data_IF_398211417089
#
_entry.id   IF_398211417089
#
_cell.length_a   1.000
_cell.length_b   1.000
_cell.length_c   1.000
_cell.angle_alpha   90.00
_cell.angle_beta   90.00
_cell.angle_gamma   90.00
#
_symmetry.space_group_name_H-M   'P 1'
#
loop_
_entity.id
_entity.type
_entity.pdbx_description
1 polymer ?
#
# COMPACT_ATOMS: atom_id res chain seq x y z
N UNK A 1 18.74 7.35 7.38
CA UNK A 1 18.94 6.12 8.36
C UNK A 1 20.24 5.49 8.51
N UNK A 2 20.82 5.59 9.36
CA UNK A 2 22.35 5.33 9.64
C UNK A 2 23.04 6.26 9.05
N UNK A 3 22.93 7.63 8.94
CA UNK A 3 23.92 8.36 8.43
C UNK A 3 23.64 8.40 6.20
N UNK A 4 22.94 7.72 5.71
CA UNK A 4 22.41 7.43 4.99
C UNK A 4 20.95 8.10 4.62
N UNK A 5 21.14 8.24 3.55
CA UNK A 5 19.91 8.89 2.43
C UNK A 5 19.06 7.65 0.83
N UNK A 6 18.23 7.74 0.87
CA UNK A 6 17.52 6.89 -0.44
C UNK A 6 16.49 8.13 -1.34
N UNK A 7 16.62 7.92 -2.18
CA UNK A 7 15.62 9.08 -2.96
C UNK A 7 14.73 7.59 -3.54
N UNK A 8 13.46 7.99 -3.55
CA UNK A 8 12.65 6.80 -4.69
C UNK A 8 11.28 7.30 -4.95
N UNK A 9 11.04 6.99 -6.27
CA UNK A 9 9.43 7.28 -6.72
C UNK A 9 8.61 7.63 -5.67
N UNK A 10 7.62 8.44 -5.65
CA UNK A 10 6.02 8.34 -4.49
C UNK A 10 4.94 7.35 -5.16
N UNK A 11 4.87 6.62 -4.14
CA UNK A 11 4.42 5.11 -4.65
C UNK A 11 3.22 4.98 -3.23
N UNK A 12 2.11 4.89 -3.37
CA UNK A 12 1.17 4.39 -2.65
C UNK A 12 1.40 4.16 -1.25
N UNK A 13 2.49 2.87 -1.69
CA UNK A 13 3.37 2.48 -0.41
C UNK A 13 4.03 2.78 0.39
N UNK A 14 4.81 3.89 -0.18
CA UNK A 14 5.80 4.92 0.43
C UNK A 14 5.44 5.87 1.28
N UNK A 15 4.05 6.07 0.64
CA UNK A 15 3.02 7.06 1.58
C UNK A 15 2.87 6.57 2.33
N UNK A 16 2.55 5.17 2.53
CA UNK A 16 1.75 4.68 3.89
C UNK A 16 2.86 4.55 4.84
N UNK A 17 4.32 4.31 4.27
CA UNK A 17 5.34 4.13 5.10
C UNK A 17 5.72 5.48 5.93
N UNK A 18 5.44 6.35 5.26
CA UNK A 18 6.04 7.60 6.06
C UNK A 18 4.87 8.10 6.73
N UNK A 19 3.49 7.81 6.62
CA UNK A 19 2.64 7.78 7.33
C UNK A 19 2.81 7.10 8.87
N UNK A 20 3.27 6.03 8.65
CA UNK A 20 3.29 5.25 9.84
C UNK A 20 4.82 5.58 10.36
N UNK A 21 5.93 6.22 9.88
CA UNK A 21 7.15 6.73 10.28
C UNK A 21 6.71 8.02 11.03
N UNK A 22 6.09 8.39 10.85
CA UNK A 22 5.58 10.04 11.00
C UNK A 22 4.40 9.94 12.31
N UNK A 23 3.87 8.68 12.95
CA UNK A 23 2.84 8.11 13.34
C UNK A 23 4.06 7.06 14.33
N UNK A 24 4.94 7.08 14.63
CA UNK A 24 5.89 6.26 15.39
C UNK A 24 5.50 5.73 16.54
N UNK A 25 5.02 4.65 17.16
CA UNK A 25 4.32 3.98 18.20
C UNK A 25 2.83 3.71 18.50
N UNK A 26 2.43 4.55 17.51
CA UNK A 26 1.03 4.67 17.15
C UNK A 26 0.62 3.57 16.37
N UNK A 27 -1.00 3.45 16.35
CA UNK A 27 -1.95 2.71 15.26
C UNK A 27 -2.55 3.13 15.16
N UNK A 28 -2.27 3.18 13.46
CA UNK A 28 -3.12 3.52 12.47
C UNK A 28 -3.85 2.26 11.27
N UNK A 29 -5.68 2.53 11.22
CA UNK A 29 -6.15 1.76 10.86
C UNK A 29 -6.42 2.18 8.98
N UNK A 30 -6.26 0.59 8.74
CA UNK A 30 -5.68 -0.18 7.40
C UNK A 30 -6.56 0.90 6.56
N UNK A 31 -8.22 0.56 7.08
CA UNK A 31 -8.89 1.75 6.08
C UNK A 31 -8.20 3.24 5.90
N UNK A 32 -8.12 3.72 7.19
CA UNK A 32 -7.16 5.38 7.10
C UNK A 32 -5.82 5.50 6.16
N UNK A 33 -5.24 4.42 5.86
CA UNK A 33 -4.13 4.36 4.93
C UNK A 33 -4.46 3.82 3.60
N UNK A 34 -5.45 3.30 3.60
CA UNK A 34 -6.40 3.51 2.55
C UNK A 34 -6.94 4.47 1.70
N UNK A 35 -7.49 5.40 2.93
CA UNK A 35 -8.85 6.81 2.45
C UNK A 35 -7.67 8.07 2.12
N UNK A 36 -6.22 8.14 2.76
CA UNK A 36 -5.10 9.11 2.80
C UNK A 36 -4.62 8.93 1.73
N UNK A 37 -4.28 7.75 1.14
CA UNK A 37 -3.37 7.51 0.01
C UNK A 37 -4.48 8.12 -1.49
N UNK A 38 -5.87 8.33 -1.02
CA UNK A 38 -6.73 8.42 -2.00
C UNK A 38 -6.47 10.01 -1.67
N UNK A 39 -6.55 11.25 -1.35
CA UNK A 39 -6.21 12.66 -1.09
C UNK A 39 -4.95 12.71 -1.74
N UNK A 40 -3.92 11.94 -1.97
CA UNK A 40 -2.82 13.14 -2.65
C UNK A 40 -3.26 12.50 -4.26
N UNK A 41 -4.29 11.46 -3.98
CA UNK A 41 -4.23 11.22 -6.12
C UNK A 41 -4.98 11.90 -6.79
N UNK A 42 -6.30 12.77 -6.56
CA UNK A 42 -7.12 13.13 -7.40
C UNK A 42 -7.26 14.68 -8.13
N UNK A 43 -6.78 13.90 -8.99
CA UNK A 43 -7.53 15.00 -10.25
C UNK A 43 -8.14 14.11 -11.84
N UNK A 44 -9.42 13.92 -11.61
CA UNK A 44 -10.24 13.51 -12.67
C UNK A 44 -11.11 12.21 -12.71
N UNK A 45 -12.55 12.88 -12.94
CA UNK A 45 -13.42 11.85 -13.01
C UNK A 45 -14.21 10.93 -12.19
N UNK A 46 -15.35 10.87 -12.71
CA UNK A 46 -16.59 9.97 -11.88
C UNK A 46 -16.64 8.33 -12.53
N UNK A 47 -16.50 7.19 -12.40
CA UNK A 47 -17.19 6.04 -13.33
C UNK A 47 -18.33 5.34 -12.81
N UNK A 48 -18.80 4.68 -13.52
CA UNK A 48 -20.44 4.08 -13.39
C UNK A 48 -20.30 3.09 -11.78
N UNK A 49 -21.24 2.98 -10.99
CA UNK A 49 -21.05 1.82 -9.91
C UNK A 49 -20.92 0.11 -10.11
N UNK A 50 -21.53 0.21 -11.77
CA UNK A 50 -21.28 -1.41 -12.13
C UNK A 50 -20.28 -1.47 -12.43
N UNK A 51 -19.58 -0.89 -13.31
CA UNK A 51 -18.03 -1.10 -13.49
C UNK A 51 -17.20 -0.84 -12.63
N UNK A 52 -17.73 -0.21 -11.45
CA UNK A 52 -16.93 -1.08 -9.87
C UNK A 52 -16.82 -1.92 -9.40
N UNK A 53 -17.40 -2.21 -9.39
CA UNK A 53 -17.82 -4.13 -8.71
C UNK A 53 -17.32 -4.50 -9.63
N UNK A 54 -16.79 -4.87 -10.65
CA UNK A 54 -16.66 -5.79 -12.08
C UNK A 54 -15.15 -5.40 -11.48
N UNK A 55 -14.65 -4.34 -11.57
CA UNK A 55 -13.17 -4.12 -11.62
C UNK A 55 -12.67 -4.46 -9.98
N UNK A 56 -13.36 -4.32 -8.58
CA UNK A 56 -13.36 -4.89 -7.22
C UNK A 56 -13.38 -6.48 -7.36
N UNK A 57 -13.94 -6.99 -7.98
CA UNK A 57 -14.39 -8.65 -8.39
C UNK A 57 -12.40 -9.12 -8.99
N UNK A 58 -12.74 -8.49 -9.87
CA UNK A 58 -11.05 -8.79 -10.78
C UNK A 58 -10.19 -8.49 -9.97
N UNK A 59 -9.90 -7.51 -9.16
CA UNK A 59 -9.00 -7.10 -8.17
C UNK A 59 -8.52 -8.29 -6.73
N UNK A 60 -10.01 -9.27 -6.59
CA UNK A 60 -10.12 -9.96 -5.73
C UNK A 60 -9.29 -11.33 -6.10
N UNK A 61 -10.15 -11.78 -7.74
CA UNK A 61 -9.29 -12.67 -8.37
C UNK A 61 -7.71 -12.66 -8.58
N UNK A 62 -7.23 -11.65 -8.66
CA UNK A 62 -5.65 -11.68 -9.14
C UNK A 62 -5.16 -11.74 -7.48
N UNK A 63 -5.60 -11.27 -6.40
CA UNK A 63 -5.20 -11.53 -5.66
C UNK A 63 -5.22 -13.00 -4.98
N UNK A 64 -6.27 -13.25 -5.38
CA UNK A 64 -5.87 -14.62 -4.91
C UNK A 64 -4.82 -15.78 -5.58
N UNK A 65 -4.71 -15.62 -7.42
CA UNK A 65 -3.82 -15.86 -8.35
C UNK A 65 -2.50 -15.62 -8.07
N UNK A 66 -1.71 -14.02 -7.35
CA UNK A 66 -1.17 -13.91 -6.82
C UNK A 66 -0.63 -14.73 -5.51
N UNK A 67 -1.27 -15.13 -4.49
CA UNK A 67 -1.00 -16.03 -3.35
C UNK A 67 -1.13 -17.26 -3.87
N UNK A 68 -1.27 -17.84 -4.92
CA UNK A 68 -1.71 -19.28 -5.13
C UNK A 68 -0.22 -19.32 -5.99
N UNK A 69 0.22 -18.29 -6.58
CA UNK A 69 1.46 -18.63 -7.46
C UNK A 69 2.30 -18.37 -6.09
N UNK A 70 2.84 -17.54 -5.22
CA UNK A 70 3.52 -17.33 -4.33
C UNK A 70 3.41 -18.81 -3.68
N UNK A 71 2.79 -19.65 -3.05
CA UNK A 71 2.40 -20.72 -2.41
C UNK A 71 3.25 -22.13 -3.43
N UNK A 72 2.86 -21.28 -4.32
CA UNK A 72 3.89 -22.70 -5.28
C UNK A 72 5.43 -22.39 -5.81
N UNK A 73 5.85 -21.16 -5.33
CA UNK A 73 6.84 -20.56 -5.31
C UNK A 73 7.30 -20.21 -7.01
N UNK A 74 5.82 -20.19 -7.95
CA UNK A 74 6.13 -18.93 -9.21
C UNK A 74 5.60 -17.81 -9.46
N UNK A 75 7.32 -17.59 -9.13
CA UNK A 75 7.45 -16.11 -9.03
C UNK A 75 7.08 -14.93 -9.85
N UNK A 76 7.41 -15.51 -11.09
CA UNK A 76 7.59 -14.85 -12.44
C UNK A 76 5.83 -14.97 -12.78
N UNK A 77 5.03 -15.78 -12.66
CA UNK A 77 3.67 -15.66 -12.31
C UNK A 77 3.17 -15.19 -11.46
N UNK A 78 3.48 -14.66 -10.00
CA UNK A 78 3.05 -13.86 -9.12
C UNK A 78 3.56 -12.38 -9.55
N UNK A 79 4.76 -11.96 -9.89
CA UNK A 79 5.22 -10.81 -10.35
C UNK A 79 3.89 -10.21 -11.70
N UNK A 80 4.31 -10.93 -13.03
CA UNK A 80 3.15 -10.69 -13.90
C UNK A 80 1.54 -10.21 -13.47
N UNK A 81 0.90 -11.29 -12.73
CA UNK A 81 -0.57 -10.97 -11.97
C UNK A 81 -0.40 -9.56 -10.84
N UNK A 82 0.78 -9.32 -10.15
CA UNK A 82 1.12 -8.37 -9.25
C UNK A 82 1.03 -6.92 -10.69
N UNK A 83 1.44 -7.45 -11.53
CA UNK A 83 1.39 -5.60 -12.53
C UNK A 83 -0.02 -5.27 -13.01
N UNK A 84 -0.70 -6.70 -13.69
CA UNK A 84 -1.93 -6.22 -13.77
C UNK A 84 -2.73 -6.10 -13.12
N UNK A 85 -2.78 -6.42 -11.63
CA UNK A 85 -3.72 -5.52 -10.30
C UNK A 85 -3.41 -4.00 -10.00
N UNK A 86 -2.07 -3.63 -10.10
CA UNK A 86 -1.51 -2.52 -9.87
C UNK A 86 -2.11 -1.61 -10.65
N UNK A 87 -2.18 -1.89 -12.18
CA UNK A 87 -3.08 -1.53 -13.42
C UNK A 87 -4.54 -1.11 -13.05
N UNK A 88 -5.12 -2.10 -12.55
CA UNK A 88 -6.27 -2.32 -12.51
C UNK A 88 -6.98 -1.25 -11.06
N UNK A 89 -5.95 -1.26 -10.23
CA UNK A 89 -6.06 -0.36 -9.01
C UNK A 89 -5.90 0.78 -9.47
N UNK A 90 -5.03 1.12 -9.73
CA UNK A 90 -4.47 2.60 -10.47
C UNK A 90 -5.62 2.93 -11.42
N UNK A 91 -6.03 2.67 -12.72
CA UNK A 91 -7.51 2.95 -13.13
C UNK A 91 -8.68 3.43 -12.27
N UNK A 92 -9.05 2.20 -11.38
CA UNK A 92 -10.00 2.29 -10.72
C UNK A 92 -9.90 3.14 -9.37
N UNK A 93 -8.65 3.58 -8.91
CA UNK A 93 -8.65 5.18 -8.16
C UNK A 93 -8.79 6.54 -8.89
N UNK A 94 -8.53 6.34 -10.09
CA UNK A 94 -8.32 7.71 -10.89
C UNK A 94 -10.18 7.50 -11.19
N UNK A 95 -10.58 6.43 -11.36
CA UNK A 95 -12.13 6.89 -11.29
C UNK A 95 -12.78 7.02 -10.03
N UNK A 96 -12.66 6.66 -9.41
CA UNK A 96 -14.08 6.26 -8.06
C UNK A 96 -13.74 8.11 -7.15
N UNK A 97 -13.35 9.13 -7.74
CA UNK A 97 -13.54 9.84 -6.83
C UNK A 97 -14.61 10.41 -6.90
N UNK A 98 -15.71 10.00 -5.31
CA UNK A 98 -16.59 10.24 -4.40
C UNK A 98 -17.25 9.52 -4.29
N UNK A 99 -17.71 8.59 -3.69
CA UNK A 99 -19.27 8.46 -3.04
C UNK A 99 -19.23 7.29 -2.88
N UNK A 100 -19.93 6.55 -1.34
CA UNK A 100 -20.78 5.56 -1.08
C UNK A 100 -20.33 4.64 0.17
N UNK A 101 -20.84 5.43 1.22
CA UNK A 101 -21.09 4.30 2.66
C UNK A 101 -22.12 3.74 2.98
N UNK A 102 -22.13 2.45 4.11
CA UNK A 102 -23.47 1.86 4.22
C UNK A 102 -23.51 0.26 4.24
N UNK A 103 -23.11 -0.16 4.19
CA UNK A 103 -23.38 -1.48 3.54
C UNK A 103 -22.02 -2.62 3.78
N UNK A 104 -20.74 -1.82 3.39
CA UNK A 104 -19.36 -2.26 3.02
C UNK A 104 -18.53 -2.63 3.57
N UNK A 105 -19.01 -1.89 5.02
CA UNK A 105 -17.18 -1.95 5.93
C UNK A 105 -16.69 -2.96 6.37
N UNK A 106 -17.66 -4.34 6.59
CA UNK A 106 -16.30 -5.18 6.79
C UNK A 106 -15.63 -5.54 5.79
N UNK A 107 -16.08 -5.68 4.66
CA UNK A 107 -15.20 -6.60 3.42
C UNK A 107 -14.67 -5.38 2.71
N UNK A 108 -14.66 -4.20 3.38
CA UNK A 108 -14.64 -2.46 3.14
C UNK A 108 -12.82 -3.06 3.84
N UNK A 109 -12.97 -3.66 5.06
CA UNK A 109 -11.95 -3.11 5.79
C UNK A 109 -10.98 -4.05 5.24
N UNK A 110 -11.56 -5.51 4.91
CA UNK A 110 -10.70 -7.03 5.07
C UNK A 110 -9.90 -6.18 3.75
N UNK A 111 -10.44 -5.61 2.47
CA UNK A 111 -9.44 -5.14 1.39
C UNK A 111 -8.63 -4.31 1.61
N UNK A 112 -8.67 -3.40 2.57
CA UNK A 112 -8.20 -2.21 2.97
C UNK A 112 -6.81 -2.98 3.73
N UNK A 113 -7.16 -3.72 4.46
CA UNK A 113 -5.96 -4.67 5.08
C UNK A 113 -5.11 -5.45 4.40
N UNK A 114 -6.02 -5.90 3.14
CA UNK A 114 -5.01 -6.51 2.46
C UNK A 114 -4.15 -5.67 1.37
N UNK A 115 -4.88 -4.86 0.85
CA UNK A 115 -4.42 -3.71 -0.27
C UNK A 115 -3.08 -2.97 0.87
N UNK A 116 -3.13 -2.50 2.13
CA UNK A 116 -2.48 -1.61 2.62
C UNK A 116 -1.14 -2.71 3.08
N UNK A 117 -1.02 -3.77 3.54
CA UNK A 117 -0.67 -4.69 3.71
C UNK A 117 0.65 -5.03 2.66
N UNK A 118 -0.36 -5.31 1.24
CA UNK A 118 0.46 -5.73 0.03
C UNK A 118 1.43 -4.61 -0.35
N UNK A 119 1.01 -3.28 -0.41
CA UNK A 119 1.82 -2.00 -0.55
C UNK A 119 2.64 -1.57 0.42
N UNK A 120 2.72 -1.69 1.44
CA UNK A 120 4.02 -1.16 2.61
C UNK A 120 4.83 -2.66 2.43
N UNK A 121 3.96 -3.54 2.14
CA UNK A 121 5.34 -5.08 1.55
C UNK A 121 6.14 -4.86 0.43
N UNK A 122 5.24 -4.31 -0.78
CA UNK A 122 6.31 -3.78 -1.63
C UNK A 122 7.23 -2.59 -2.19
N UNK A 123 6.70 -1.60 -0.71
CA UNK A 123 7.41 -0.42 -0.98
C UNK A 123 8.56 -0.55 -0.02
N UNK A 124 8.73 -1.56 0.89
CA UNK A 124 9.57 -2.02 2.25
C UNK A 124 11.13 -3.18 1.23
N UNK A 125 10.03 -3.94 0.22
CA UNK A 125 10.78 -4.83 -0.55
C UNK A 125 11.79 -3.61 -1.92
N UNK A 126 11.07 -2.52 -2.42
CA UNK A 126 11.95 -1.48 -3.40
C UNK A 126 13.01 -1.23 -2.50
N UNK A 127 12.86 -0.51 -1.25
CA UNK A 127 13.72 0.23 -0.55
C UNK A 127 15.00 -0.63 -0.39
N UNK A 128 14.46 -2.14 0.17
CA UNK A 128 15.58 -2.86 0.22
C UNK A 128 17.41 -3.07 -1.18
N UNK A 129 16.26 -2.78 -1.95
CA UNK A 129 16.89 -2.94 -3.12
C UNK A 129 18.19 -1.91 -3.32
N UNK A 130 17.64 -0.52 -2.75
CA UNK A 130 18.36 0.48 -2.60
C UNK A 130 19.00 1.10 -1.63
N UNK A 131 18.45 0.52 -0.78
CA UNK A 131 19.21 0.71 1.05
C UNK A 131 18.84 -0.76 2.01
N UNK A 132 19.92 -2.29 1.73
CA UNK A 132 19.49 -2.71 2.15
C UNK A 132 19.04 -2.73 3.94
N UNK A 133 19.91 -1.85 4.92
CA UNK A 133 19.52 -1.90 5.71
C UNK A 133 18.52 -1.30 6.16
N UNK A 134 18.15 -0.29 6.22
CA UNK A 134 16.02 0.90 5.89
C UNK A 134 16.00 -0.46 5.16
N UNK A 135 15.45 -1.20 4.47
CA UNK A 135 14.82 -2.52 4.26
C UNK A 135 14.76 -3.30 5.14
N UNK A 136 15.54 -4.00 5.85
CA UNK A 136 15.86 -4.62 7.05
C UNK A 136 15.19 -4.08 8.22
N UNK A 137 15.41 -2.69 8.68
CA UNK A 137 15.10 -2.04 9.55
C UNK A 137 13.46 -2.11 9.41
N UNK A 138 12.89 -1.60 8.74
CA UNK A 138 11.80 -1.45 8.25
C UNK A 138 10.60 -2.65 8.39
N UNK A 139 10.83 -3.88 7.64
CA UNK A 139 10.77 -5.29 7.90
C UNK A 139 10.51 -5.73 9.28
N UNK A 140 11.26 -4.99 10.34
CA UNK A 140 10.91 -5.90 11.55
C UNK A 140 10.37 -4.90 12.54
N UNK A 141 10.12 -3.59 12.13
CA UNK A 141 9.25 -2.44 12.93
C UNK A 141 7.98 -2.09 12.35
N UNK A 142 7.89 -2.46 11.35
CA UNK A 142 6.26 -2.45 10.74
C UNK A 142 5.64 -3.91 10.75
N UNK A 143 4.78 -3.36 11.37
CA UNK A 143 3.51 -3.89 11.58
C UNK A 143 1.96 -4.19 10.77
N UNK A 144 1.55 -4.97 9.82
CA UNK A 144 0.41 -4.89 9.04
C UNK A 144 -0.75 -5.50 9.86
N UNK A 145 -1.56 -5.24 9.76
CA UNK A 145 -3.13 -6.29 10.16
C UNK A 145 -4.05 -4.94 10.00
N UNK A 146 -5.29 -5.15 10.73
CA UNK A 146 -6.59 -4.17 10.74
C UNK A 146 -6.00 -2.41 11.30
N UNK A 147 -5.12 -2.55 12.15
CA UNK A 147 -4.11 -1.45 12.29
C UNK A 147 -2.48 -2.08 12.11
N UNK A 148 -1.98 -0.81 11.53
CA UNK A 148 -0.79 -1.06 11.13
C UNK A 148 0.12 -0.05 12.08
N UNK A 149 1.38 -0.20 12.39
CA UNK A 149 1.99 0.15 12.85
C UNK A 149 3.74 0.35 12.67
N UNK A 150 4.55 1.18 13.17
CA UNK A 150 5.84 1.30 13.12
C UNK A 150 6.37 1.38 14.49
N UNK A 151 6.77 0.26 14.97
CA UNK A 151 7.52 0.00 16.24
C UNK A 151 9.29 -0.02 15.93
N UNK A 152 10.10 0.70 16.03
CA UNK A 152 10.93 0.31 16.14
C UNK A 152 11.94 -0.23 17.61
N UNK A 153 12.53 -1.13 17.50
CA UNK A 153 13.75 -1.33 18.59
C UNK A 153 14.15 -0.07 19.68
N UNK A 154 14.85 0.81 18.71
CA UNK A 154 14.95 2.11 19.39
C UNK A 154 14.69 3.03 18.35
N UNK A 155 14.32 4.62 19.14
CA UNK A 155 13.89 5.63 18.34
C UNK A 155 14.34 6.04 17.55
N UNK A 156 14.19 6.13 16.55
CA UNK A 156 14.89 6.78 15.26
C UNK A 156 14.17 7.80 14.94
N UNK A 157 15.16 8.87 14.78
CA UNK A 157 14.56 10.51 14.00
C UNK A 157 14.64 10.08 12.24
N UNK A 158 13.63 10.41 11.77
CA UNK A 158 13.61 10.57 10.40
C UNK A 158 13.77 11.88 10.16
N UNK A 159 13.80 12.43 8.96
CA UNK A 159 14.16 13.11 7.98
C UNK A 159 13.82 12.96 6.48
N UNK A 160 12.27 13.24 5.98
CA UNK A 160 12.02 12.92 4.87
C UNK A 160 11.46 14.21 4.03
N UNK A 161 12.12 14.39 2.43
CA UNK A 161 11.98 15.51 2.12
C UNK A 161 11.49 15.25 0.95
N UNK A 162 10.00 15.78 0.45
CA UNK A 162 9.28 15.32 -0.79
C UNK A 162 9.73 16.97 -1.81
N UNK A 163 10.52 16.78 -2.72
CA UNK A 163 10.02 17.19 -4.10
C UNK A 163 8.78 18.09 -4.35
N UNK A 164 8.65 19.18 -4.08
CA UNK A 164 7.41 20.10 -4.46
C UNK A 164 7.52 19.77 -5.97
N UNK A 165 7.18 19.55 -7.19
CA UNK A 165 6.63 19.86 -8.46
C UNK A 165 4.83 20.44 -8.69
#
# INVERSE_FOLDING_TARGET
FRGRSVTVRSSKGVLDLIVLVAAAGSEVAAVDLADVAVEQASTGEVIDARARRDYEARIIDLQAAVDEAEHYNDFARSYRLQVEMDALVEHLAAAIGRGGRGRRDADHSERARSAVTHRIRGAIRQLTKLHPALGHHLTHSVNTGTYCSYRPEQPVAWSIEGDAD
#
